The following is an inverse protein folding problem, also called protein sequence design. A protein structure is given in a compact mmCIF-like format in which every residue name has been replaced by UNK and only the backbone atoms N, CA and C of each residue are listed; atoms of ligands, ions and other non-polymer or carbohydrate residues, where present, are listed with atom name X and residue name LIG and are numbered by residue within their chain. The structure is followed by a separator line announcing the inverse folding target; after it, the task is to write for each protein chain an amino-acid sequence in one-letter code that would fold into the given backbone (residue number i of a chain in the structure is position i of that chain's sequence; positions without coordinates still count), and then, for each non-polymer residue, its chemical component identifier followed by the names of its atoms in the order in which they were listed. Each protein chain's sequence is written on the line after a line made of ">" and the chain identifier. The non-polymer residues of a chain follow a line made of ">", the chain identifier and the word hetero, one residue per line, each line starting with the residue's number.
data_IF_254169859232
#
_entry.id   IF_254169859232
#
_cell.length_a   1.000
_cell.length_b   1.000
_cell.length_c   1.000
_cell.angle_alpha   90.00
_cell.angle_beta   90.00
_cell.angle_gamma   90.00
#
_symmetry.space_group_name_H-M   'P 1'
#
loop_
_entity.id
_entity.type
_entity.pdbx_description
1 polymer ?
#
# COMPACT_ATOMS: atom_id res chain seq x y z
N UNK A 1 -5.10 -21.99 0.38
CA UNK A 1 -3.46 -21.28 0.63
C UNK A 1 -2.58 -22.09 0.83
N UNK A 2 -2.10 -22.80 -0.54
CA UNK A 2 -1.02 -23.93 -0.30
C UNK A 2 -0.32 -24.33 -1.58
N UNK A 3 -0.09 -23.41 -2.88
CA UNK A 3 0.51 -23.16 -3.88
C UNK A 3 1.58 -22.25 -4.17
N UNK A 4 2.27 -21.97 -2.81
CA UNK A 4 3.28 -21.01 -2.96
C UNK A 4 4.27 -21.95 -2.84
N UNK A 5 4.92 -23.19 -4.06
CA UNK A 5 5.93 -23.75 -4.05
C UNK A 5 7.03 -22.69 -3.35
N UNK A 6 8.40 -22.92 -2.63
CA UNK A 6 9.05 -21.69 -2.43
C UNK A 6 10.06 -21.62 -3.07
N UNK A 7 10.05 -22.42 -4.63
CA UNK A 7 11.15 -22.57 -4.87
C UNK A 7 11.50 -21.58 -6.25
N UNK A 8 10.25 -21.25 -6.58
CA UNK A 8 9.53 -20.13 -7.87
C UNK A 8 9.52 -19.05 -7.56
N UNK A 9 10.09 -18.45 -6.43
CA UNK A 9 9.07 -17.47 -5.55
C UNK A 9 10.10 -15.92 -5.83
N UNK A 10 10.86 -15.55 -6.48
CA UNK A 10 11.45 -14.06 -6.47
C UNK A 10 10.87 -13.57 -7.31
N UNK A 11 10.38 -14.05 -8.51
CA UNK A 11 9.64 -13.40 -9.80
C UNK A 11 8.27 -13.05 -9.16
N UNK A 12 7.46 -14.00 -8.84
CA UNK A 12 6.30 -13.96 -7.94
C UNK A 12 6.13 -12.75 -7.46
N UNK A 13 7.12 -12.87 -5.82
CA UNK A 13 7.10 -11.70 -5.07
C UNK A 13 7.21 -10.64 -5.66
N UNK A 14 8.73 -10.20 -6.78
CA UNK A 14 8.50 -8.98 -7.79
C UNK A 14 6.98 -9.01 -8.42
N UNK A 15 6.36 -9.26 -9.24
CA UNK A 15 5.00 -9.29 -9.31
C UNK A 15 4.05 -8.87 -8.98
N UNK A 16 4.04 -9.80 -7.62
CA UNK A 16 2.85 -9.02 -6.13
C UNK A 16 3.19 -7.52 -5.67
N UNK A 17 4.51 -7.19 -5.67
CA UNK A 17 5.27 -5.92 -5.59
C UNK A 17 4.62 -5.11 -6.41
N UNK A 18 4.43 -5.17 -7.82
CA UNK A 18 3.94 -4.16 -9.18
C UNK A 18 2.17 -4.22 -8.84
N UNK A 19 1.82 -4.86 -8.39
CA UNK A 19 0.26 -5.20 -8.08
C UNK A 19 0.13 -4.37 -7.11
N UNK A 20 0.44 -4.78 -5.79
CA UNK A 20 0.47 -3.86 -4.63
C UNK A 20 0.89 -2.50 -4.86
N UNK A 21 1.60 -1.69 -5.31
CA UNK A 21 2.33 -0.79 -5.94
C UNK A 21 1.12 0.05 -6.93
N UNK A 22 0.48 -0.41 -7.56
CA UNK A 22 -0.17 -0.38 -8.99
C UNK A 22 -1.77 0.15 -7.98
N UNK A 23 -2.02 -1.13 -7.12
CA UNK A 23 -3.61 -0.95 -6.59
C UNK A 23 -3.36 -0.21 -4.93
N UNK A 24 -2.71 0.65 -4.75
CA UNK A 24 -2.19 1.40 -3.41
C UNK A 24 -2.51 0.39 -2.36
N UNK A 25 -2.75 -1.29 -2.11
CA UNK A 25 -3.37 -2.05 -1.42
C UNK A 25 -2.55 -2.37 -0.40
N UNK A 26 -2.31 -2.12 1.03
CA UNK A 26 -1.61 -2.53 1.73
C UNK A 26 -1.76 -4.25 2.06
N UNK A 27 -2.89 -4.52 1.80
CA UNK A 27 -3.56 -5.51 2.33
C UNK A 27 -4.02 -6.50 1.06
N UNK A 28 -3.99 -7.61 0.42
CA UNK A 28 -4.93 -8.00 -0.51
C UNK A 28 -5.43 -9.34 0.44
N UNK A 29 -7.03 -9.18 0.28
CA UNK A 29 -7.69 -9.85 1.11
C UNK A 29 -7.15 -9.50 2.55
N UNK A 30 -7.20 -10.46 3.65
CA UNK A 30 -6.71 -10.36 4.97
C UNK A 30 -5.15 -10.31 5.38
N UNK A 31 -4.46 -10.18 3.99
CA UNK A 31 -2.70 -10.44 4.11
C UNK A 31 -2.08 -9.51 4.05
N UNK A 32 -1.33 -8.84 4.78
CA UNK A 32 -0.52 -7.92 4.83
C UNK A 32 0.63 -8.52 3.82
N UNK A 33 0.77 -8.38 2.25
CA UNK A 33 1.42 -8.86 1.40
C UNK A 33 3.11 -8.44 1.34
N UNK A 34 3.18 -7.17 1.94
CA UNK A 34 5.02 -6.58 1.70
C UNK A 34 5.19 -7.70 3.07
N UNK A 35 4.70 -7.63 4.29
CA UNK A 35 5.60 -8.50 5.20
C UNK A 35 5.67 -9.93 5.28
N UNK A 36 4.29 -10.53 4.25
CA UNK A 36 4.42 -12.01 4.36
C UNK A 36 6.02 -12.33 3.59
N UNK A 37 6.06 -11.48 2.26
CA UNK A 37 6.82 -11.78 1.21
C UNK A 37 8.33 -11.44 1.85
N UNK A 38 8.50 -10.14 2.30
CA UNK A 38 9.83 -9.95 3.29
C UNK A 38 10.30 -10.83 4.43
N UNK A 39 8.91 -11.72 5.02
CA UNK A 39 9.14 -12.28 5.94
C UNK A 39 9.94 -13.38 5.66
N UNK A 40 9.61 -13.68 4.28
CA UNK A 40 9.90 -15.37 3.68
C UNK A 40 11.53 -14.71 3.01
N UNK A 41 11.53 -13.76 2.36
CA UNK A 41 12.63 -13.44 1.63
C UNK A 41 13.70 -13.18 2.74
N UNK A 42 13.21 -12.14 4.31
CA UNK A 42 14.38 -12.61 5.18
C UNK A 42 14.85 -14.03 5.93
N UNK A 43 13.77 -14.98 5.78
CA UNK A 43 14.48 -16.15 6.34
C UNK A 43 15.46 -16.90 5.42
N UNK A 44 14.77 -16.85 4.17
CA UNK A 44 16.16 -17.70 3.20
C UNK A 44 17.56 -16.98 3.26
N UNK A 45 17.47 -15.98 3.33
CA UNK A 45 19.37 -15.34 2.98
C UNK A 45 20.17 -16.45 3.61
N UNK A 46 21.07 -16.18 3.10
CA UNK A 46 22.43 -16.31 3.74
C UNK A 46 23.20 -15.54 4.56
N UNK A 47 23.40 -16.66 5.94
CA UNK A 47 23.76 -15.95 6.83
C UNK A 47 25.25 -15.53 6.85
N UNK A 48 26.00 -16.18 5.84
CA UNK A 48 27.46 -16.05 5.84
C UNK A 48 27.70 -14.82 4.64
N UNK A 49 27.30 -15.19 3.22
CA UNK A 49 27.19 -13.68 2.26
C UNK A 49 26.61 -13.33 2.08
N UNK A 50 24.98 -13.30 2.84
CA UNK A 50 23.82 -12.43 2.93
C UNK A 50 23.74 -12.31 1.03
N UNK A 51 23.58 -13.09 0.59
CA UNK A 51 22.96 -13.64 -1.03
C UNK A 51 21.62 -14.19 -0.37
N UNK A 52 21.03 -13.87 -1.77
CA UNK A 52 19.79 -15.05 -1.84
C UNK A 52 19.85 -16.01 -3.10
N UNK A 53 19.92 -17.28 -3.17
CA UNK A 53 20.19 -18.08 -3.95
C UNK A 53 18.64 -19.24 -3.98
N UNK A 54 18.17 -18.58 -5.53
CA UNK A 54 17.12 -19.54 -6.26
C UNK A 54 17.68 -20.47 -7.64
N UNK A 55 16.91 -21.13 -7.92
CA UNK A 55 16.71 -21.74 -9.00
C UNK A 55 15.99 -20.81 -10.30
N UNK A 56 16.50 -20.32 -11.33
CA UNK A 56 16.17 -19.84 -12.21
C UNK A 56 16.04 -20.39 -13.39
N UNK A 57 15.21 -21.32 -13.85
CA UNK A 57 14.79 -22.21 -14.66
C UNK A 57 15.89 -23.59 -14.52
N UNK A 58 16.10 -23.83 -13.40
CA UNK A 58 16.40 -25.08 -12.80
C UNK A 58 18.55 -24.94 -13.14
N UNK A 59 18.53 -23.51 -12.76
CA UNK A 59 19.99 -22.68 -12.43
C UNK A 59 20.09 -22.11 -11.60
N UNK A 60 21.27 -22.37 -10.99
CA UNK A 60 21.00 -21.37 -9.31
C UNK A 60 21.69 -19.82 -9.87
N UNK A 61 21.34 -19.41 -9.42
CA UNK A 61 21.75 -17.80 -9.84
C UNK A 61 21.84 -16.58 -8.65
N UNK A 62 22.86 -16.40 -7.47
CA UNK A 62 22.57 -15.72 -6.53
C UNK A 62 22.96 -13.96 -7.05
N UNK A 63 23.36 -13.73 -7.79
CA UNK A 63 23.38 -12.25 -8.53
C UNK A 63 21.64 -12.15 -8.84
N UNK A 64 20.93 -12.59 -10.14
CA UNK A 64 19.50 -12.53 -10.30
C UNK A 64 18.44 -12.32 -8.83
N UNK A 65 18.60 -13.53 -8.21
CA UNK A 65 17.78 -13.77 -7.34
C UNK A 65 17.97 -12.53 -6.08
N UNK A 66 19.34 -12.09 -5.32
CA UNK A 66 19.74 -11.33 -4.41
C UNK A 66 19.39 -9.95 -5.70
N UNK A 67 19.24 -9.59 -6.62
CA UNK A 67 18.62 -8.57 -7.64
C UNK A 67 17.27 -8.20 -7.06
N UNK A 68 16.59 -9.51 -7.09
CA UNK A 68 14.91 -9.62 -7.23
C UNK A 68 14.84 -8.92 -5.67
N UNK A 69 15.76 -9.93 -4.36
CA UNK A 69 15.19 -9.36 -3.27
C UNK A 69 15.17 -8.40 -2.78
N UNK A 70 16.41 -7.71 -3.29
CA UNK A 70 16.59 -5.97 -3.10
C UNK A 70 15.90 -5.20 -3.69
N UNK A 71 14.88 -5.22 -4.97
CA UNK A 71 14.17 -4.80 -5.33
C UNK A 71 12.81 -5.15 -4.47
N UNK A 72 12.06 -6.06 -3.88
CA UNK A 72 11.47 -6.15 -3.12
C UNK A 72 11.27 -5.25 -1.53
N UNK A 73 12.81 -5.75 -0.90
CA UNK A 73 12.61 -5.34 0.17
C UNK A 73 12.61 -3.86 0.50
N UNK A 74 13.84 -3.43 -0.71
CA UNK A 74 13.38 -1.63 -0.88
C UNK A 74 12.73 -1.04 -0.69
N UNK A 75 11.19 -1.94 -0.81
CA UNK A 75 9.70 -1.06 -1.25
C UNK A 75 9.41 -0.99 0.18
N UNK A 76 9.42 -1.66 1.30
CA UNK A 76 8.82 -1.77 2.60
C UNK A 76 9.00 -0.27 3.27
N UNK A 77 10.33 0.58 2.62
CA UNK A 77 10.99 1.68 3.22
C UNK A 77 9.67 2.83 2.90
N UNK A 78 9.01 2.84 2.38
CA UNK A 78 8.46 4.36 1.25
C UNK A 78 7.27 4.20 1.99
N UNK A 79 7.13 5.89 2.88
CA UNK A 79 6.46 6.20 3.46
C UNK A 79 5.17 6.29 2.72
N UNK A 80 4.25 6.13 3.57
CA UNK A 80 2.39 6.21 3.37
C UNK A 80 2.12 7.90 3.48
N UNK A 81 2.17 8.37 2.31
CA UNK A 81 1.65 10.15 2.84
C UNK A 81 0.10 10.02 2.63
N UNK A 82 -0.94 9.44 2.14
CA UNK A 82 -2.17 9.77 2.12
C UNK A 82 -3.11 8.37 2.01
N UNK A 83 -3.93 7.96 3.10
CA UNK A 83 -4.77 7.14 3.07
C UNK A 83 -6.03 7.49 2.39
N UNK A 84 -6.55 6.80 1.20
CA UNK A 84 -7.86 7.49 0.45
C UNK A 84 -8.80 6.64 1.29
N UNK A 85 -9.97 7.09 1.98
CA UNK A 85 -10.89 6.14 2.39
C UNK A 85 -11.90 5.91 1.73
N UNK A 86 -12.15 4.47 1.58
CA UNK A 86 -12.97 3.75 1.22
C UNK A 86 -14.65 3.56 1.61
N UNK A 87 -15.51 4.13 1.10
CA UNK A 87 -17.16 3.74 2.30
C UNK A 87 -18.03 3.37 0.83
N UNK A 88 -18.62 3.44 1.62
CA UNK A 88 -20.14 2.83 0.97
C UNK A 88 -20.88 4.19 -0.29
N UNK A 89 -20.21 4.38 -1.26
CA UNK A 89 -20.89 4.94 -2.25
C UNK A 89 -19.30 5.54 -3.22
N UNK A 90 -19.67 6.81 -4.03
CA UNK A 90 -18.60 7.02 -5.04
C UNK A 90 -17.14 7.52 -4.31
N UNK A 91 -16.63 6.76 -3.80
CA UNK A 91 -15.31 6.81 -2.57
C UNK A 91 -14.17 7.14 -4.19
N UNK A 92 -14.14 6.67 -5.08
CA UNK A 92 -13.20 6.74 -6.13
C UNK A 92 -14.12 7.02 -7.54
N UNK A 93 -14.54 8.25 -7.45
CA UNK A 93 -15.09 8.81 -8.60
C UNK A 93 -13.77 9.23 -9.61
N UNK A 94 -13.04 9.87 -9.06
CA UNK A 94 -11.70 9.91 -9.98
C UNK A 94 -10.44 8.96 -10.06
N UNK A 95 -10.42 7.84 -10.08
CA UNK A 95 -9.36 7.10 -10.15
C UNK A 95 -8.36 7.69 -10.52
N UNK A 96 -7.09 7.22 -9.45
CA UNK A 96 -5.70 7.77 -10.04
C UNK A 96 -5.32 8.95 -9.50
N UNK A 97 -6.29 9.97 -8.78
CA UNK A 97 -6.46 11.35 -8.34
C UNK A 97 -4.80 11.15 -7.27
N UNK A 98 -4.98 9.95 -6.56
CA UNK A 98 -4.34 10.02 -5.04
C UNK A 98 -3.13 9.20 -5.83
N UNK A 99 -3.11 8.98 -6.63
CA UNK A 99 -1.67 8.18 -7.67
C UNK A 99 -1.26 9.72 -7.94
N UNK A 100 -1.85 10.56 -8.66
CA UNK A 100 -1.21 11.24 -9.63
C UNK A 100 -0.42 12.78 -8.52
N UNK A 101 -1.36 12.79 -7.34
CA UNK A 101 -0.85 13.60 -6.09
C UNK A 101 0.60 12.78 -5.50
N UNK A 102 0.39 11.71 -5.83
CA UNK A 102 1.69 10.97 -4.66
C UNK A 102 2.90 10.88 -5.52
N UNK A 103 2.32 11.16 -6.67
CA UNK A 103 4.11 11.17 -7.71
C UNK A 103 4.08 12.31 -7.79
N UNK A 104 3.59 13.11 -8.12
CA UNK A 104 3.84 14.84 -8.12
C UNK A 104 4.16 15.06 -6.96
N UNK A 105 4.34 14.18 -5.64
CA UNK A 105 4.88 15.13 -4.21
C UNK A 105 5.94 14.23 -4.32
N UNK A 106 6.22 12.52 -4.82
CA UNK A 106 7.56 12.08 -4.96
C UNK A 106 8.45 12.43 -5.60
N UNK A 107 8.13 13.18 -6.92
CA UNK A 107 9.15 13.91 -7.98
C UNK A 107 9.19 15.37 -7.19
N UNK A 108 8.49 16.20 -6.10
CA UNK A 108 8.67 17.31 -5.78
C UNK A 108 9.62 16.98 -4.34
N UNK A 109 9.58 15.83 -3.47
CA UNK A 109 10.42 15.94 -2.27
C UNK A 109 11.72 14.71 -3.06
N UNK A 110 11.74 14.26 -4.02
CA UNK A 110 12.89 13.79 -4.52
C UNK A 110 12.98 12.25 -3.73
N UNK A 111 11.74 11.69 -3.65
CA UNK A 111 11.70 10.58 -2.13
C UNK A 111 10.45 9.69 -2.53
N UNK A 112 10.68 8.36 -2.61
CA UNK A 112 9.66 7.73 -3.00
C UNK A 112 8.53 7.58 -2.21
N UNK A 113 7.15 7.86 -2.15
CA UNK A 113 6.35 8.13 -1.73
C UNK A 113 5.00 6.83 -2.21
N UNK A 114 4.17 6.79 -0.90
CA UNK A 114 3.48 5.65 -1.30
C UNK A 114 1.82 6.17 -0.91
N UNK A 115 1.08 5.81 -1.60
CA UNK A 115 -0.58 5.86 -0.93
C UNK A 115 -1.32 4.53 -0.99
N UNK A 116 -2.14 4.64 -0.19
CA UNK A 116 -3.18 3.04 0.16
C UNK A 116 -4.68 3.40 0.46
N UNK A 117 -5.57 3.01 -0.04
CA UNK A 117 -6.77 2.72 0.07
C UNK A 117 -7.17 2.36 1.44
N UNK A 118 -7.90 2.80 2.41
CA UNK A 118 -8.33 2.19 4.04
C UNK A 118 -9.63 1.49 3.90
N UNK A 119 -10.18 0.56 4.04
CA UNK A 119 -11.88 0.82 4.27
C UNK A 119 -12.37 1.55 5.77
N UNK A 120 -13.71 2.43 5.70
CA UNK A 120 -14.13 2.83 6.67
C UNK A 120 -14.88 2.03 7.62
N UNK A 121 -14.69 0.93 7.66
CA UNK A 121 -15.19 -0.21 8.64
C UNK A 121 -14.12 -0.67 9.65
N UNK A 122 -12.78 -0.48 8.76
CA UNK A 122 -11.45 -0.46 9.71
C UNK A 122 -11.31 0.06 11.08
N UNK A 123 -10.14 -0.44 11.62
CA UNK A 123 -10.24 0.26 13.14
C UNK A 123 -8.79 1.95 13.04
N UNK A 124 -9.69 2.90 13.24
CA UNK A 124 -9.01 4.58 13.04
C UNK A 124 -7.98 4.33 13.23
N UNK A 125 -7.09 3.33 14.43
CA UNK A 125 -5.49 3.01 15.08
C UNK A 125 -5.05 3.28 12.90
N UNK A 126 -5.33 2.12 12.34
CA UNK A 126 -4.56 1.89 10.75
C UNK A 126 -4.81 3.23 10.17
N UNK A 127 -5.70 4.07 10.48
CA UNK A 127 -5.51 5.42 9.54
C UNK A 127 -4.20 6.33 10.24
N UNK A 128 -3.85 6.04 10.77
CA UNK A 128 -2.61 6.32 10.99
C UNK A 128 -0.89 6.05 10.61
N UNK A 129 -1.24 5.28 10.17
CA UNK A 129 -0.53 4.45 9.48
C UNK A 129 0.39 5.66 7.85
N UNK A 130 -0.83 6.71 8.00
CA UNK A 130 -0.49 8.04 7.10
C UNK A 130 -1.06 9.02 7.71
N UNK A 131 -0.59 10.73 7.47
CA UNK A 131 -0.14 11.50 8.45
C UNK A 131 -2.06 12.06 7.66
N UNK A 132 -2.30 11.91 6.60
CA UNK A 132 -3.55 12.41 5.55
C UNK A 132 -4.43 10.93 5.50
N UNK A 133 -5.97 11.86 5.61
CA UNK A 133 -6.70 10.76 5.24
C UNK A 133 -8.05 11.68 4.50
N UNK A 134 -7.45 10.72 3.08
CA UNK A 134 -7.96 11.70 1.68
C UNK A 134 -9.95 11.19 1.70
N UNK A 135 -10.49 12.14 1.67
CA UNK A 135 -12.31 12.03 1.73
C UNK A 135 -12.40 12.40 -0.07
N UNK A 136 -12.71 11.49 -0.91
CA UNK A 136 -13.54 12.36 -1.91
C UNK A 136 -14.12 11.38 -2.60
N UNK A 137 -15.29 12.15 -3.30
CA UNK A 137 -16.30 11.45 -4.17
C UNK A 137 -17.10 12.50 -4.22
N UNK A 138 -18.63 11.56 -4.62
CA UNK A 138 -19.58 12.79 -5.37
C UNK A 138 -21.16 12.41 -4.26
N UNK A 139 -21.62 13.47 -4.26
CA UNK A 139 -23.10 13.33 -3.31
C UNK A 139 -22.40 13.17 -1.74
N UNK A 140 -23.43 12.77 -0.59
CA UNK A 140 -23.53 12.43 0.34
C UNK A 140 -22.90 10.95 0.89
N UNK A 141 -21.75 10.86 1.76
CA UNK A 141 -21.40 9.75 1.84
C UNK A 141 -22.06 8.65 3.03
N UNK A 142 -22.91 9.52 3.62
CA UNK A 142 -24.08 8.92 4.86
C UNK A 142 -22.93 8.29 5.85
N UNK A 143 -22.07 8.79 6.17
CA UNK A 143 -21.37 8.44 7.42
C UNK A 143 -21.98 8.46 8.42
N UNK A 144 -21.86 7.17 9.55
CA UNK A 144 -22.73 7.20 10.54
C UNK A 144 -22.25 7.60 11.96
N UNK A 145 -22.98 8.03 12.74
CA UNK A 145 -22.52 8.33 13.68
C UNK A 145 -21.21 7.81 14.41
N UNK A 146 -20.91 6.73 14.67
CA UNK A 146 -19.90 5.80 14.69
C UNK A 146 -18.29 5.93 13.69
N UNK A 147 -19.01 6.63 12.62
CA UNK A 147 -17.20 6.42 11.50
C UNK A 147 -17.24 7.82 11.82
N UNK A 148 -17.96 8.93 12.23
CA UNK A 148 -18.02 10.24 12.73
C UNK A 148 -16.37 10.38 14.24
N UNK A 149 -17.41 9.24 15.43
CA UNK A 149 -16.47 8.91 16.13
C UNK A 149 -15.00 8.74 15.75
N UNK A 150 -14.83 7.91 14.55
CA UNK A 150 -13.61 7.17 14.12
C UNK A 150 -12.64 8.85 13.58
N UNK A 151 -13.59 9.52 12.83
CA UNK A 151 -13.08 10.34 12.50
C UNK A 151 -12.10 11.59 13.57
N UNK A 152 -13.15 11.93 14.15
CA UNK A 152 -12.63 12.34 15.63
C UNK A 152 -11.33 12.33 16.28
N UNK A 153 -11.73 10.81 16.46
CA UNK A 153 -10.69 9.95 17.10
C UNK A 153 -8.90 10.28 16.09
N UNK A 154 -9.36 9.64 14.84
CA UNK A 154 -8.17 10.34 14.02
C UNK A 154 -7.42 11.71 14.29
N UNK A 155 -8.04 12.59 14.16
CA UNK A 155 -8.17 14.09 14.65
C UNK A 155 -7.40 14.53 15.69
N UNK A 156 -7.98 13.58 16.59
CA UNK A 156 -7.08 14.13 18.03
C UNK A 156 -5.66 13.85 18.09
N UNK A 157 -5.70 12.56 17.75
CA UNK A 157 -4.76 11.68 17.28
C UNK A 157 -3.21 12.74 16.50
N UNK A 158 -3.60 13.43 15.77
CA UNK A 158 -2.68 14.32 14.88
C UNK A 158 -2.78 13.95 13.57
N UNK A 159 -4.05 13.31 13.37
CA UNK A 159 -4.52 12.87 11.78
C UNK A 159 -5.21 14.25 10.83
N UNK A 160 -4.56 14.23 9.74
CA UNK A 160 -5.28 15.50 9.09
C UNK A 160 -6.66 14.72 8.13
N UNK A 161 -7.29 15.45 7.70
CA UNK A 161 -8.63 14.59 6.89
C UNK A 161 -8.62 15.81 5.95
N UNK A 162 -8.28 15.22 4.55
CA UNK A 162 -8.70 15.88 3.54
C UNK A 162 -9.85 15.80 2.43
N UNK A 163 -10.44 16.37 2.18
CA UNK A 163 -11.90 16.08 2.03
C UNK A 163 -11.63 16.96 0.20
N UNK A 164 -11.85 16.52 -0.77
CA UNK A 164 -12.67 16.81 -2.12
C UNK A 164 -13.54 16.45 -2.99
N UNK A 165 -14.60 17.35 -2.80
CA UNK A 165 -15.45 17.44 -3.44
C UNK A 165 -16.04 16.95 -4.94
N UNK A 166 -15.95 15.80 -5.38
CA UNK A 166 -15.92 15.57 -7.04
C UNK A 166 -17.18 16.38 -7.74
N UNK A 167 -18.21 16.99 -7.21
CA UNK A 167 -19.53 17.10 -8.05
C UNK A 167 -19.47 18.51 -8.65
N UNK A 168 -20.29 18.72 -9.48
CA UNK A 168 -20.35 19.78 -10.63
C UNK A 168 -21.34 20.78 -9.76
N UNK A 169 -20.81 21.87 -9.03
CA UNK A 169 -21.19 23.21 -8.81
C UNK A 169 -22.76 23.43 -9.24
N UNK A 170 -23.50 23.38 -8.33
CA UNK A 170 -25.34 23.82 -9.19
C UNK A 170 -25.13 25.12 -9.89
N UNK A 171 -24.72 25.66 -11.17
CA UNK A 171 -25.04 26.52 -11.66
C UNK A 171 -26.55 26.44 -12.28
#
# INVERSE_FOLDING_TARGET
>A
GEHIQTQDNMYYLYGLERVGLASGLRRIGTVNWYRLGAGIILKDQNRITGAWTLYVLNQPSDVISTAYAMLFLTRGLNPIVLNKLQYNGPWNARPRDDYNVTQWLSATFEQTLNWQSVPVESNARNWLDAPVLLITGHGNPHFTSADINKFKWFMNHGGVIFSSADGNSKT
#
